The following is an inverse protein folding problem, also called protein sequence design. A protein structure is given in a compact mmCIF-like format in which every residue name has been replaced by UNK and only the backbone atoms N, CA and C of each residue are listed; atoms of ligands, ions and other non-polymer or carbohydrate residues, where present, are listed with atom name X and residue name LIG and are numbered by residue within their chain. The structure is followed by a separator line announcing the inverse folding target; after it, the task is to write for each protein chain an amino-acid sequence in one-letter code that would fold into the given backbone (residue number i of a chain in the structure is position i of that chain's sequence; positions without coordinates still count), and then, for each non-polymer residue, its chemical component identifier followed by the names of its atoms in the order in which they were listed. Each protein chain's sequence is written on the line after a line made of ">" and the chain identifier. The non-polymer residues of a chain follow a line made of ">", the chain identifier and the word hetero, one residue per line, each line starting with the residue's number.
data_IF_414595872201
#
_entry.id   IF_414595872201
#
_cell.length_a   1.000
_cell.length_b   1.000
_cell.length_c   1.000
_cell.angle_alpha   90.00
_cell.angle_beta   90.00
_cell.angle_gamma   90.00
#
_symmetry.space_group_name_H-M   'P 1'
#
loop_
_entity.id
_entity.type
_entity.pdbx_description
1 polymer ?
#
# COMPACT_ATOMS: atom_id res chain seq x y z
N UNK A 1 -9.37 29.89 9.15
CA UNK A 1 -8.21 29.09 8.70
C UNK A 1 -8.01 27.64 9.05
N UNK A 2 -8.93 27.00 7.91
CA UNK A 2 -9.11 25.40 8.19
C UNK A 2 -7.96 24.90 7.51
N UNK A 3 -6.76 24.53 8.59
CA UNK A 3 -5.71 23.72 7.59
C UNK A 3 -5.71 22.16 8.25
N UNK A 4 -6.70 21.64 8.61
CA UNK A 4 -6.76 20.39 9.00
C UNK A 4 -6.98 18.94 7.48
N UNK A 5 -7.72 19.33 6.63
CA UNK A 5 -7.79 18.31 5.46
C UNK A 5 -6.68 18.14 4.96
N UNK A 6 -5.25 18.85 5.17
CA UNK A 6 -4.29 18.09 4.23
C UNK A 6 -3.37 16.98 5.08
N UNK A 7 -3.37 16.90 6.07
CA UNK A 7 -3.48 15.73 7.09
C UNK A 7 -4.01 14.70 6.69
N UNK A 8 -5.35 15.02 7.12
CA UNK A 8 -6.32 13.72 7.01
C UNK A 8 -5.84 12.86 5.89
N UNK A 9 -5.94 13.45 4.71
CA UNK A 9 -5.45 12.75 3.10
C UNK A 9 -4.16 12.49 3.31
N UNK A 10 -3.03 12.95 4.12
CA UNK A 10 -2.03 12.37 3.46
C UNK A 10 -1.77 11.23 4.47
N UNK A 11 -2.66 10.97 6.18
CA UNK A 11 -2.55 9.78 7.30
C UNK A 11 -3.76 8.96 6.17
N UNK A 12 -4.81 9.00 5.73
CA UNK A 12 -5.50 8.54 4.68
C UNK A 12 -4.25 7.86 3.22
N UNK A 13 -3.87 8.41 2.74
CA UNK A 13 -3.32 8.28 1.77
C UNK A 13 -2.11 6.81 2.15
N UNK A 14 -1.57 7.35 3.36
CA UNK A 14 -0.67 6.22 3.75
C UNK A 14 -0.82 4.90 4.30
N UNK A 15 -2.27 5.62 5.32
CA UNK A 15 -3.27 4.09 5.64
C UNK A 15 -3.71 3.15 4.32
N UNK A 16 -4.30 3.63 2.96
CA UNK A 16 -4.55 2.78 2.08
C UNK A 16 -2.87 2.78 0.74
N UNK A 17 -2.31 2.87 1.54
CA UNK A 17 -0.77 2.98 0.96
C UNK A 17 -0.08 1.19 1.20
N UNK A 18 -0.12 1.05 2.67
CA UNK A 18 0.05 0.43 3.33
C UNK A 18 -0.69 -0.73 3.16
N UNK A 19 -2.23 -0.63 2.51
CA UNK A 19 -2.77 -1.92 2.24
C UNK A 19 -3.14 -2.66 0.91
N UNK A 20 -2.13 -1.90 -0.11
CA UNK A 20 -2.61 -1.52 -1.66
C UNK A 20 -1.44 -2.17 -2.15
N UNK A 21 -1.71 -3.82 -2.77
CA UNK A 21 0.25 -4.32 -3.30
C UNK A 21 0.36 -3.61 -4.55
N UNK A 22 -0.48 -2.32 -5.48
CA UNK A 22 0.06 -2.06 -6.04
C UNK A 22 0.99 -0.55 -5.55
N UNK A 23 1.21 -0.54 -4.04
CA UNK A 23 1.70 0.80 -3.29
C UNK A 23 3.20 -0.30 -2.99
N UNK A 24 4.50 0.43 -2.71
CA UNK A 24 5.97 0.04 -2.37
C UNK A 24 5.49 -0.18 -1.26
N UNK A 25 4.81 0.50 -0.04
CA UNK A 25 4.75 0.51 0.91
C UNK A 25 3.88 -0.83 2.02
N UNK A 26 2.91 -1.33 0.77
CA UNK A 26 2.80 -2.40 1.22
C UNK A 26 3.68 -3.51 1.19
N UNK A 27 4.72 -3.69 0.28
CA UNK A 27 5.11 -4.83 0.11
C UNK A 27 6.52 -4.62 1.02
N UNK A 28 7.22 -3.16 1.17
CA UNK A 28 8.23 -2.87 2.56
C UNK A 28 7.60 -3.41 3.72
N UNK A 29 6.06 -3.53 4.17
CA UNK A 29 5.77 -4.01 5.53
C UNK A 29 5.73 -5.27 5.44
N UNK A 30 5.98 -6.34 4.72
CA UNK A 30 6.04 -7.50 4.40
C UNK A 30 7.66 -8.00 4.41
N UNK A 31 8.69 -6.68 4.55
CA UNK A 31 9.62 -7.45 4.27
C UNK A 31 10.66 -7.00 3.11
N UNK A 32 10.16 -6.92 2.01
CA UNK A 32 10.53 -6.79 0.41
C UNK A 32 11.19 -5.54 0.69
N UNK A 33 12.26 -5.23 0.05
CA UNK A 33 12.80 -3.93 -1.01
C UNK A 33 11.70 -2.70 -2.24
N UNK A 34 10.59 -3.57 -1.88
CA UNK A 34 9.87 -2.59 -3.13
C UNK A 34 8.77 -3.68 -3.60
N UNK A 35 8.14 -2.83 -4.43
CA UNK A 35 6.99 -3.96 -5.50
C UNK A 35 7.62 -4.67 -6.74
N UNK A 36 7.91 -6.42 -6.12
CA UNK A 36 8.26 -6.90 -7.36
C UNK A 36 7.36 -7.03 -8.54
N UNK A 37 7.82 -7.47 -9.76
CA UNK A 37 7.41 -7.51 -10.93
C UNK A 37 6.10 -8.38 -11.05
N UNK A 38 6.25 -9.24 -10.22
CA UNK A 38 5.04 -10.21 -10.65
C UNK A 38 4.31 -10.25 -9.57
N UNK A 39 4.34 -9.16 -8.84
CA UNK A 39 2.63 -8.60 -7.71
C UNK A 39 1.68 -8.84 -7.81
N UNK A 40 1.11 -8.90 -9.38
CA UNK A 40 -0.10 -9.06 -9.38
C UNK A 40 -0.62 -11.13 -9.30
N UNK A 41 0.25 -11.44 -9.51
CA UNK A 41 0.51 -12.96 -9.64
C UNK A 41 0.35 -14.16 -8.20
N UNK A 42 1.16 -12.93 -7.61
CA UNK A 42 1.64 -12.84 -5.77
C UNK A 42 -0.15 -12.45 -5.36
N UNK A 43 -0.20 -12.07 -5.60
CA UNK A 43 -1.80 -11.22 -5.00
C UNK A 43 -2.99 -12.09 -5.70
N UNK A 44 -2.89 -12.01 -6.50
CA UNK A 44 -4.15 -12.93 -6.77
C UNK A 44 -4.13 -14.88 -6.57
N UNK A 45 -2.85 -15.02 -6.73
CA UNK A 45 -2.33 -16.05 -6.47
C UNK A 45 -2.76 -16.53 -4.44
N UNK A 46 -2.60 -15.67 -3.53
CA UNK A 46 -2.73 -15.35 -2.24
C UNK A 46 -4.21 -15.54 -2.05
N UNK A 47 -5.52 -14.72 -2.84
CA UNK A 47 -6.35 -14.67 -2.71
C UNK A 47 -7.30 -16.13 -2.99
N UNK A 48 -6.32 -17.20 -3.56
CA UNK A 48 -7.20 -18.64 -3.67
C UNK A 48 -6.41 -19.42 -2.43
N UNK A 49 -6.02 -18.99 -1.51
CA UNK A 49 -5.38 -19.86 -0.16
C UNK A 49 -6.17 -20.15 0.36
#
# INVERSE_FOLDING_TARGET
>A
MGRNAAQEQHDNDNHSNQLNPNNDEYWHSRGEDGRPDDWEDRVDGEADR
#
